data_IF_369508826868
#
_entry.id   IF_369508826868
#
_cell.length_a   1.000
_cell.length_b   1.000
_cell.length_c   1.000
_cell.angle_alpha   90.00
_cell.angle_beta   90.00
_cell.angle_gamma   90.00
#
_symmetry.space_group_name_H-M   'P 1'
#
loop_
_entity.id
_entity.type
_entity.pdbx_description
1 polymer ?
#
# COMPACT_ATOMS: atom_id res chain seq x y z
N UNK A 1 16.19 23.03 -32.53
CA UNK A 1 15.59 21.85 -32.13
C UNK A 1 14.34 22.55 -30.93
N UNK A 2 13.42 22.39 -31.11
CA UNK A 2 12.29 23.12 -29.97
C UNK A 2 12.45 22.61 -28.76
N UNK A 3 12.77 23.48 -28.05
CA UNK A 3 13.08 23.21 -26.65
C UNK A 3 11.99 23.04 -25.44
N UNK A 4 11.05 22.06 -25.71
CA UNK A 4 9.65 22.59 -25.49
C UNK A 4 9.87 21.30 -24.53
N UNK A 5 9.60 21.52 -22.99
CA UNK A 5 10.06 20.23 -22.25
C UNK A 5 8.83 19.39 -22.37
N UNK A 6 9.25 17.45 -22.63
CA UNK A 6 8.06 16.45 -22.95
C UNK A 6 7.57 16.76 -22.00
N UNK A 7 5.95 17.23 -21.31
CA UNK A 7 4.74 16.76 -20.92
C UNK A 7 4.81 15.43 -20.09
N UNK A 8 5.38 15.71 -19.40
CA UNK A 8 5.64 14.31 -18.19
C UNK A 8 4.36 13.84 -17.65
N UNK A 9 3.72 12.79 -17.30
CA UNK A 9 2.34 12.47 -16.87
C UNK A 9 2.92 12.74 -15.22
N UNK A 10 2.04 13.72 -14.33
CA UNK A 10 2.40 13.71 -12.87
C UNK A 10 1.69 13.18 -12.19
N UNK A 11 1.04 12.06 -12.13
CA UNK A 11 1.05 11.05 -11.44
C UNK A 11 1.19 9.47 -11.81
N UNK A 12 1.66 8.88 -10.56
CA UNK A 12 2.59 7.65 -10.93
C UNK A 12 1.26 6.83 -12.13
N UNK A 13 2.13 5.30 -12.51
CA UNK A 13 1.18 4.65 -12.93
C UNK A 13 -0.42 4.32 -11.85
N UNK A 14 -1.21 4.20 -12.56
CA UNK A 14 -2.45 3.45 -12.22
C UNK A 14 -1.88 2.05 -11.84
N UNK A 15 -1.44 1.13 -11.38
CA UNK A 15 -1.49 0.21 -11.83
C UNK A 15 -2.69 -1.12 -11.41
N UNK A 16 -3.56 -0.41 -10.76
CA UNK A 16 -5.04 -0.77 -10.63
C UNK A 16 -6.06 -0.82 -11.79
N UNK A 17 -5.71 0.45 -12.61
CA UNK A 17 -6.45 0.45 -14.18
C UNK A 17 -6.32 -0.60 -14.52
N UNK A 18 -4.38 -0.17 -14.95
CA UNK A 18 -3.83 -0.95 -16.04
C UNK A 18 -4.17 -2.95 -15.68
N UNK A 19 -4.28 -3.28 -14.41
CA UNK A 19 -4.59 -4.15 -14.32
C UNK A 19 -5.79 -5.24 -14.43
N UNK A 20 -7.10 -4.19 -14.21
CA UNK A 20 -8.34 -4.26 -14.68
C UNK A 20 -8.29 -4.61 -16.07
N UNK A 21 -7.59 -3.41 -16.90
CA UNK A 21 -7.68 -3.62 -18.51
C UNK A 21 -7.34 -4.97 -18.94
N UNK A 22 -6.02 -4.94 -18.64
CA UNK A 22 -5.61 -6.44 -18.98
C UNK A 22 -6.34 -7.61 -19.02
N UNK A 23 -7.43 -7.54 -17.48
CA UNK A 23 -8.11 -8.84 -17.35
C UNK A 23 -9.24 -8.68 -18.10
N UNK A 24 -9.64 -7.25 -18.38
CA UNK A 24 -10.43 -7.19 -19.33
C UNK A 24 -10.22 -8.39 -20.71
N UNK A 25 -9.25 -8.09 -21.12
CA UNK A 25 -8.73 -8.39 -22.39
C UNK A 25 -8.75 -9.66 -22.61
N UNK A 26 -8.08 -10.49 -21.58
CA UNK A 26 -8.14 -12.03 -21.11
C UNK A 26 -9.19 -12.73 -20.91
N UNK A 27 -10.42 -11.64 -20.21
CA UNK A 27 -11.66 -12.23 -19.55
C UNK A 27 -12.88 -11.82 -19.66
N UNK A 28 -12.92 -11.33 -21.28
CA UNK A 28 -14.09 -10.19 -21.31
C UNK A 28 -15.77 -10.72 -21.13
N UNK A 29 -16.43 -9.57 -20.33
CA UNK A 29 -17.58 -9.59 -19.20
C UNK A 29 -17.44 -10.87 -18.52
N UNK A 30 -16.02 -11.02 -17.77
CA UNK A 30 -16.20 -11.22 -16.19
C UNK A 30 -16.32 -9.71 -15.29
N UNK A 31 -15.70 -8.74 -15.96
CA UNK A 31 -16.26 -7.46 -15.09
C UNK A 31 -17.38 -6.74 -15.80
N UNK A 32 -18.79 -6.50 -15.11
CA UNK A 32 -19.80 -5.97 -15.22
C UNK A 32 -19.72 -4.62 -14.51
N UNK A 33 -20.05 -3.01 -15.50
CA UNK A 33 -20.17 -2.25 -14.88
C UNK A 33 -19.12 -2.01 -13.68
N UNK A 34 -17.88 -2.08 -13.42
CA UNK A 34 -17.00 -2.43 -12.36
C UNK A 34 -16.76 -3.44 -11.35
N UNK A 35 -17.51 -4.78 -11.51
CA UNK A 35 -18.35 -5.62 -10.76
C UNK A 35 -17.69 -6.45 -10.87
N UNK A 36 -16.58 -7.72 -10.01
CA UNK A 36 -15.88 -8.83 -10.32
C UNK A 36 -17.43 -9.40 -10.47
N UNK A 37 -17.37 -10.57 -11.36
CA UNK A 37 -18.30 -11.77 -11.43
C UNK A 37 -17.10 -12.72 -11.35
N UNK A 38 -17.23 -12.93 -9.68
CA UNK A 38 -16.57 -14.20 -9.37
C UNK A 38 -17.25 -15.74 -9.67
N UNK A 39 -18.42 -15.85 -9.73
CA UNK A 39 -19.22 -17.18 -10.65
C UNK A 39 -18.52 -17.48 -12.30
N UNK A 40 -18.76 -16.31 -13.28
CA UNK A 40 -18.23 -16.36 -14.13
C UNK A 40 -16.83 -16.92 -14.43
N UNK A 41 -16.33 -16.28 -13.76
CA UNK A 41 -14.67 -16.39 -13.73
C UNK A 41 -14.77 -17.79 -13.69
N UNK A 42 -15.43 -18.60 -12.23
CA UNK A 42 -14.96 -19.52 -11.97
C UNK A 42 -15.41 -20.61 -13.12
N UNK A 43 -16.46 -20.64 -13.91
CA UNK A 43 -16.86 -21.31 -14.89
C UNK A 43 -15.92 -21.23 -15.78
N UNK A 44 -15.45 -19.79 -16.18
CA UNK A 44 -14.29 -19.90 -17.46
C UNK A 44 -13.13 -20.33 -17.21
N UNK A 45 -12.44 -20.25 -16.20
CA UNK A 45 -11.27 -21.11 -15.07
C UNK A 45 -11.17 -22.64 -15.16
N UNK A 46 -13.04 -22.82 -15.17
CA UNK A 46 -13.05 -24.75 -14.53
C UNK A 46 -12.53 -24.91 -13.01
N UNK A 47 -12.34 -23.76 -12.22
CA UNK A 47 -11.97 -23.68 -11.10
C UNK A 47 -13.34 -23.31 -10.15
N UNK A 48 -13.22 -23.94 -9.21
CA UNK A 48 -14.44 -23.33 -7.69
C UNK A 48 -14.17 -22.52 -6.88
N UNK A 49 -14.69 -21.28 -7.07
CA UNK A 49 -14.82 -19.99 -6.71
C UNK A 49 -15.13 -20.46 -5.27
N UNK A 50 -14.28 -19.97 -4.42
CA UNK A 50 -14.73 -19.80 -3.13
C UNK A 50 -15.24 -18.52 -2.70
N UNK A 51 -16.32 -18.45 -2.38
CA UNK A 51 -17.15 -17.54 -1.70
C UNK A 51 -16.62 -17.47 -0.04
N UNK A 52 -15.51 -16.92 0.45
CA UNK A 52 -15.67 -17.25 1.89
C UNK A 52 -17.15 -16.58 2.99
N UNK A 53 -17.10 -17.76 3.05
CA UNK A 53 -18.98 -17.79 3.77
C UNK A 53 -19.36 -16.62 5.16
N UNK A 54 -18.49 -16.27 5.68
CA UNK A 54 -18.66 -14.87 6.47
C UNK A 54 -17.16 -13.94 6.05
N UNK A 55 -16.99 -13.71 5.00
CA UNK A 55 -16.33 -12.54 4.55
C UNK A 55 -14.09 -13.13 5.18
N UNK A 56 -13.85 -14.08 5.67
CA UNK A 56 -12.65 -13.75 6.46
C UNK A 56 -12.30 -14.94 5.66
N UNK A 57 -10.76 -14.89 4.83
CA UNK A 57 -9.83 -15.84 3.94
C UNK A 57 -9.62 -16.82 5.40
N UNK A 58 -9.37 -18.23 5.02
CA UNK A 58 -9.37 -19.58 6.26
C UNK A 58 -8.15 -19.69 6.45
N UNK A 59 -7.01 -19.21 5.61
CA UNK A 59 -5.77 -18.64 6.00
C UNK A 59 -5.32 -17.79 5.57
N UNK A 60 -5.00 -16.75 6.33
CA UNK A 60 -4.16 -15.58 6.00
C UNK A 60 -3.83 -14.87 7.50
N UNK A 61 -2.89 -13.77 7.66
CA UNK A 61 -2.35 -12.81 8.22
C UNK A 61 -3.67 -11.72 8.44
N UNK A 62 -4.43 -11.64 9.38
CA UNK A 62 -5.91 -10.73 9.45
C UNK A 62 -5.20 -9.39 10.39
N UNK A 63 -5.31 -8.31 9.98
CA UNK A 63 -5.52 -7.36 11.20
C UNK A 63 -6.34 -6.19 10.68
N UNK A 64 -6.34 -5.29 11.70
CA UNK A 64 -7.26 -4.01 11.22
C UNK A 64 -6.93 -3.15 10.70
N UNK A 65 -7.18 -2.38 9.83
CA UNK A 65 -6.64 -1.62 8.92
C UNK A 65 -5.65 -2.19 7.48
N UNK A 66 -5.88 -3.36 7.52
CA UNK A 66 -5.28 -4.67 6.11
C UNK A 66 -5.73 -3.47 4.89
N UNK A 67 -6.93 -4.06 4.40
CA UNK A 67 -7.50 -3.18 3.23
C UNK A 67 -7.26 -1.76 3.04
N UNK A 68 -7.22 -1.03 3.65
CA UNK A 68 -7.12 1.05 3.44
C UNK A 68 -5.53 0.54 3.14
N UNK A 69 -4.10 -0.23 4.17
CA UNK A 69 -2.82 -0.71 3.56
C UNK A 69 -2.88 -0.89 2.24
N UNK A 70 -3.71 -2.26 2.09
CA UNK A 70 -3.82 -2.51 0.00
C UNK A 70 -4.01 -1.27 -0.52
N UNK A 71 -5.34 -0.07 -0.13
CA UNK A 71 -5.73 0.66 -1.44
C UNK A 71 -4.99 1.74 -1.27
N UNK A 72 -4.25 2.53 0.08
CA UNK A 72 -2.62 3.17 0.13
C UNK A 72 -1.68 2.72 -1.44
N UNK A 73 -1.35 1.52 -1.39
CA UNK A 73 -0.19 1.16 -1.97
C UNK A 73 -1.14 1.03 -3.42
N UNK A 74 -2.14 1.13 -4.36
CA UNK A 74 -3.25 0.97 -5.66
C UNK A 74 -3.34 2.52 -5.64
N UNK A 75 -3.22 3.48 -4.50
CA UNK A 75 -3.20 4.70 -5.09
C UNK A 75 -2.23 5.30 -5.57
N UNK A 76 -2.87 6.31 -6.64
CA UNK A 76 -1.09 7.13 -7.37
C UNK A 76 -0.49 7.82 -6.87
N UNK A 77 1.05 7.89 -6.93
CA UNK A 77 1.66 8.91 -5.82
C UNK A 77 1.51 10.27 -6.92
N UNK A 78 1.62 11.55 -6.11
CA UNK A 78 1.51 12.90 -7.01
C UNK A 78 2.66 13.05 -7.11
N UNK A 79 3.99 12.89 -6.52
CA UNK A 79 4.94 14.06 -6.22
C UNK A 79 6.02 13.91 -7.55
N UNK A 80 6.83 14.65 -7.67
CA UNK A 80 7.85 14.45 -8.57
C UNK A 80 9.14 14.60 -8.07
N UNK A 81 10.56 13.97 -8.85
CA UNK A 81 11.62 14.21 -8.46
C UNK A 81 12.34 15.08 -8.86
N UNK A 82 12.77 16.32 -8.18
CA UNK A 82 13.33 17.63 -8.43
C UNK A 82 15.25 17.30 -7.81
N UNK A 83 16.15 17.52 -9.23
CA UNK A 83 17.40 17.19 -9.06
C UNK A 83 18.15 18.41 -8.13
N UNK A 84 18.83 17.94 -7.18
CA UNK A 84 19.67 18.89 -5.91
C UNK A 84 20.51 19.03 -6.83
N UNK A 85 20.90 19.63 -7.85
CA UNK A 85 22.59 20.32 -8.46
C UNK A 85 23.79 20.14 -7.44
N UNK A 86 23.54 21.14 -6.59
CA UNK A 86 24.35 21.73 -5.39
C UNK A 86 25.06 21.01 -4.60
N UNK A 87 24.22 19.69 -4.41
CA UNK A 87 24.96 18.87 -3.54
C UNK A 87 24.72 17.55 -4.47
N UNK A 88 24.81 17.55 -5.56
CA UNK A 88 25.54 16.44 -6.25
C UNK A 88 26.40 16.39 -6.30
N UNK A 89 27.36 15.16 -6.03
CA UNK A 89 28.83 14.90 -7.29
C UNK A 89 28.85 14.27 -8.35
N UNK A 90 29.25 15.10 -9.75
CA UNK A 90 29.49 14.41 -10.88
C UNK A 90 28.10 14.03 -11.29
N UNK A 91 27.17 14.67 -11.31
CA UNK A 91 25.81 14.42 -11.32
C UNK A 91 25.34 13.94 -12.96
N UNK A 92 26.16 13.81 -13.90
CA UNK A 92 25.60 13.64 -15.61
C UNK A 92 26.63 11.87 -15.14
N UNK A 93 27.74 11.78 -14.70
CA UNK A 93 28.07 10.57 -14.74
C UNK A 93 27.93 9.73 -13.36
N UNK A 94 27.07 10.11 -12.35
CA UNK A 94 26.71 9.47 -11.18
C UNK A 94 25.88 8.18 -11.55
N UNK A 95 26.46 6.79 -11.04
CA UNK A 95 25.62 6.08 -11.25
C UNK A 95 25.22 5.29 -9.45
N UNK A 96 25.32 6.47 -8.75
CA UNK A 96 24.50 6.48 -7.08
C UNK A 96 23.43 7.26 -7.25
N UNK A 97 22.53 7.19 -6.32
CA UNK A 97 21.08 7.86 -6.49
C UNK A 97 20.96 8.10 -4.99
N UNK A 98 20.81 9.20 -4.25
CA UNK A 98 20.33 9.84 -2.73
C UNK A 98 18.81 10.09 -3.01
N UNK A 99 17.60 9.76 -2.52
CA UNK A 99 16.74 10.91 -2.32
C UNK A 99 16.14 11.34 -1.32
N UNK A 100 15.42 11.99 -0.88
CA UNK A 100 14.98 12.53 0.38
C UNK A 100 13.72 12.63 0.11
N UNK A 101 12.64 12.03 1.08
CA UNK A 101 11.36 11.83 0.58
C UNK A 101 10.59 11.12 1.42
N UNK A 102 9.09 10.69 1.61
CA UNK A 102 8.36 9.89 2.15
C UNK A 102 8.84 8.46 1.20
N UNK A 103 8.88 7.49 1.57
CA UNK A 103 9.18 6.22 1.25
C UNK A 103 8.70 5.46 0.19
N UNK A 104 7.18 5.73 0.80
CA UNK A 104 6.31 4.80 0.28
C UNK A 104 5.56 5.55 -1.41
N UNK A 105 6.07 7.11 -1.34
CA UNK A 105 5.74 7.75 -1.92
C UNK A 105 6.98 7.92 -3.14
N UNK A 106 8.01 7.84 -3.23
CA UNK A 106 9.68 7.87 -3.24
C UNK A 106 9.27 6.06 -4.52
N UNK A 107 9.03 5.20 -3.73
CA UNK A 107 9.06 3.74 -4.51
C UNK A 107 7.98 4.05 -5.74
N UNK A 108 6.72 4.65 -5.39
CA UNK A 108 6.01 4.66 -6.41
C UNK A 108 6.33 5.48 -7.54
N UNK A 109 7.14 6.28 -7.31
CA UNK A 109 7.82 7.08 -8.56
C UNK A 109 9.14 6.57 -9.27
N UNK A 110 9.64 5.78 -8.85
CA UNK A 110 10.53 5.10 -8.74
C UNK A 110 10.41 3.41 -9.80
N UNK A 111 8.61 3.04 -9.63
CA UNK A 111 8.36 2.03 -10.11
C UNK A 111 8.36 2.17 -11.48
N UNK A 112 8.20 2.83 -12.36
CA UNK A 112 8.09 2.99 -13.59
C UNK A 112 9.39 2.57 -14.29
N UNK A 113 10.54 3.64 -13.84
CA UNK A 113 11.99 3.25 -14.42
C UNK A 113 12.75 1.55 -13.97
N UNK A 114 12.71 1.53 -12.65
CA UNK A 114 13.43 0.56 -11.54
C UNK A 114 12.44 -0.84 -11.54
N UNK A 115 11.40 -0.81 -12.12
CA UNK A 115 10.71 -2.07 -11.72
C UNK A 115 11.73 -2.90 -12.35
N UNK A 116 11.26 -4.21 -11.88
CA UNK A 116 12.32 -5.59 -11.78
C UNK A 116 13.86 -5.55 -12.40
N UNK A 117 14.61 -4.31 -11.92
CA UNK A 117 15.49 -3.46 -12.09
C UNK A 117 16.34 -4.14 -10.89
N UNK A 118 15.89 -4.13 -9.61
CA UNK A 118 16.93 -4.00 -8.60
C UNK A 118 17.08 -5.47 -7.46
N UNK A 119 18.59 -6.00 -7.68
CA UNK A 119 19.06 -7.06 -7.22
C UNK A 119 19.09 -7.16 -5.91
N UNK A 120 18.87 -6.49 -4.86
CA UNK A 120 19.12 -6.32 -3.35
C UNK A 120 18.01 -5.37 -2.69
N UNK A 121 17.24 -5.87 -2.09
CA UNK A 121 17.26 -4.81 -1.11
C UNK A 121 17.53 -4.98 0.25
N UNK A 122 18.16 -3.94 1.33
CA UNK A 122 18.40 -3.84 2.50
C UNK A 122 17.51 -2.65 3.07
N UNK A 123 17.00 -2.60 4.62
CA UNK A 123 16.11 -2.07 4.91
C UNK A 123 16.65 -2.63 6.30
N UNK A 124 16.08 -1.22 7.30
CA UNK A 124 16.16 -1.10 8.64
C UNK A 124 15.09 -0.19 9.26
N UNK A 125 13.86 -1.33 9.25
CA UNK A 125 12.80 -0.46 9.58
C UNK A 125 12.69 -0.84 11.13
N UNK A 126 11.46 0.58 12.07
CA UNK A 126 11.70 0.29 13.32
C UNK A 126 11.20 -1.30 13.80
N UNK A 127 11.57 -1.73 14.67
CA UNK A 127 11.49 -3.00 15.53
C UNK A 127 10.08 -3.16 15.90
N UNK A 128 9.37 -1.82 16.63
CA UNK A 128 8.40 -1.97 17.57
C UNK A 128 8.66 -2.92 18.47
N UNK A 129 9.72 -2.18 19.60
CA UNK A 129 10.56 -2.94 20.81
C UNK A 129 9.73 -2.23 21.80
N UNK A 130 8.93 -0.78 21.45
CA UNK A 130 8.84 0.74 22.39
C UNK A 130 9.32 1.03 23.43
N UNK A 131 10.72 1.08 22.69
CA UNK A 131 11.89 2.28 23.41
C UNK A 131 11.86 2.96 22.62
N UNK A 132 11.85 4.01 23.19
CA UNK A 132 12.05 5.30 22.52
C UNK A 132 13.34 5.94 21.46
N UNK A 133 13.21 5.35 21.15
CA UNK A 133 14.60 5.53 19.84
C UNK A 133 14.29 6.98 19.15
N UNK A 134 15.41 7.26 18.91
CA UNK A 134 15.13 9.10 18.88
C UNK A 134 14.81 9.39 17.59
N UNK A 135 15.16 8.36 16.44
CA UNK A 135 15.27 8.44 15.01
C UNK A 135 13.35 8.41 14.24
N UNK A 136 13.31 7.52 14.89
CA UNK A 136 12.10 6.78 14.48
C UNK A 136 10.90 6.74 15.77
N UNK A 137 9.53 6.64 15.54
CA UNK A 137 8.64 6.25 16.69
C UNK A 137 8.54 4.80 16.41
N UNK A 138 9.44 4.10 17.25
CA UNK A 138 9.10 2.89 17.63
C UNK A 138 8.27 2.19 18.72
N UNK A 139 7.01 2.84 18.74
CA UNK A 139 5.97 2.87 19.56
C UNK A 139 4.61 2.54 19.17
N UNK A 140 4.53 1.64 17.90
CA UNK A 140 3.06 1.55 17.03
C UNK A 140 2.03 1.24 18.34
N UNK A 141 2.24 1.11 18.99
CA UNK A 141 1.03 0.28 20.06
C UNK A 141 -0.14 1.36 20.64
N UNK A 142 -1.11 1.26 19.73
CA UNK A 142 -2.16 2.58 19.71
C UNK A 142 -2.32 2.44 21.72
N UNK A 143 -3.05 3.18 22.12
CA UNK A 143 -3.65 3.42 23.32
C UNK A 143 -5.05 2.87 23.17
N UNK A 144 -5.57 2.08 24.20
CA UNK A 144 -6.61 1.45 24.29
C UNK A 144 -8.26 2.06 23.56
N UNK A 145 -8.11 3.08 24.09
CA UNK A 145 -9.53 3.85 23.24
C UNK A 145 -9.19 4.15 21.72
N UNK A 146 -8.09 4.40 21.41
CA UNK A 146 -7.80 4.95 20.23
C UNK A 146 -7.88 3.87 19.06
N UNK A 147 -7.34 2.44 19.80
CA UNK A 147 -7.62 1.18 19.26
C UNK A 147 -9.33 0.78 19.26
N UNK A 148 -10.04 0.95 20.21
CA UNK A 148 -11.45 0.68 19.80
C UNK A 148 -12.56 1.29 19.25
N UNK A 149 -11.70 2.90 18.55
CA UNK A 149 -12.45 3.83 18.24
C UNK A 149 -12.04 2.84 16.69
N UNK A 150 -10.68 3.30 16.69
CA UNK A 150 -10.69 2.38 15.29
C UNK A 150 -11.03 1.05 14.40
N UNK A 151 -11.23 0.18 15.66
CA UNK A 151 -11.94 -0.89 15.00
C UNK A 151 -13.39 -1.04 15.02
N UNK A 152 -13.72 0.25 15.23
CA UNK A 152 -15.11 0.56 15.48
C UNK A 152 -16.13 -0.23 16.58
N UNK A 153 -15.20 -0.66 17.57
CA UNK A 153 -15.91 -1.34 19.06
C UNK A 153 -16.29 -0.57 20.15
N UNK A 154 -15.90 1.22 19.75
CA UNK A 154 -16.32 1.97 20.45
C UNK A 154 -16.88 2.99 19.56
N UNK A 155 -18.10 3.54 19.90
CA UNK A 155 -18.78 4.80 18.75
C UNK A 155 -17.42 6.18 19.68
N UNK A 156 -18.00 7.14 19.02
CA UNK A 156 -17.64 8.81 19.03
C UNK A 156 -17.95 9.11 20.69
N UNK A 157 -18.89 8.81 20.89
CA UNK A 157 -19.44 9.05 22.10
C UNK A 157 -18.87 8.09 23.52
N UNK A 158 -18.01 7.15 22.89
CA UNK A 158 -17.70 6.21 23.93
C UNK A 158 -18.56 5.19 24.37
N UNK A 159 -19.66 4.69 23.82
CA UNK A 159 -20.42 3.51 24.15
C UNK A 159 -19.76 2.50 23.28
N UNK A 160 -19.85 1.38 24.15
CA UNK A 160 -19.51 -0.08 23.14
C UNK A 160 -20.33 -0.48 22.31
N UNK A 161 -20.25 -0.81 20.71
CA UNK A 161 -20.90 -1.34 20.02
C UNK A 161 -20.86 -3.06 19.80
N UNK A 162 -19.79 -3.47 20.56
CA UNK A 162 -19.70 -5.08 20.97
C UNK A 162 -19.84 -5.52 22.02
N UNK A 163 -20.33 -6.96 22.41
CA UNK A 163 -20.51 -7.39 23.73
C UNK A 163 -18.76 -7.39 24.25
N UNK A 164 -17.80 -8.28 22.74
CA UNK A 164 -16.11 -8.71 23.32
C UNK A 164 -15.42 -7.69 22.59
N UNK A 165 -14.44 -7.31 23.68
CA UNK A 165 -13.33 -6.02 23.44
C UNK A 165 -12.72 -7.31 23.15
N UNK A 166 -11.92 -6.83 21.30
CA UNK A 166 -10.34 -7.51 20.79
C UNK A 166 -9.53 -6.56 20.89
N UNK A 167 -8.72 -6.45 22.02
CA UNK A 167 -7.15 -5.87 22.01
C UNK A 167 -6.10 -6.28 21.00
N UNK A 168 -5.75 -7.93 20.70
CA UNK A 168 -4.85 -8.36 20.60
C UNK A 168 -4.06 -7.40 19.19
N UNK A 169 -4.40 -6.79 18.45
CA UNK A 169 -3.91 -6.29 17.33
C UNK A 169 -3.46 -5.02 17.61
N UNK A 170 -3.39 -4.49 18.92
CA UNK A 170 -3.38 -3.08 19.16
C UNK A 170 -2.04 -2.97 19.46
N UNK A 171 -1.13 -3.76 19.29
CA UNK A 171 0.84 -3.83 19.19
C UNK A 171 0.96 -3.73 17.68
N UNK A 172 0.56 -4.88 16.73
CA UNK A 172 0.72 -4.93 15.35
C UNK A 172 0.17 -4.57 14.45
N UNK A 173 -1.31 -4.06 14.44
CA UNK A 173 -2.04 -3.82 13.23
C UNK A 173 -1.20 -2.27 12.44
N UNK A 174 -0.92 -1.43 13.64
CA UNK A 174 -0.32 -0.07 12.78
C UNK A 174 1.17 -0.11 11.98
N UNK A 175 1.76 -1.30 12.81
CA UNK A 175 3.45 -1.75 12.14
C UNK A 175 3.10 -2.01 11.19
N UNK A 176 2.03 -3.05 10.53
CA UNK A 176 1.63 -3.86 9.62
C UNK A 176 0.98 -2.99 8.73
N UNK A 177 0.44 -1.93 9.23
CA UNK A 177 -0.21 -1.08 8.38
C UNK A 177 0.86 -0.14 7.52
N UNK A 178 1.89 0.27 8.52
CA UNK A 178 3.10 1.01 8.08
C UNK A 178 3.77 0.55 6.83
N UNK A 179 4.34 -1.15 7.58
CA UNK A 179 5.04 -1.73 6.13
C UNK A 179 4.39 -2.20 5.33
#
# INVERSE_FOLDING_TARGET
>A
MSNEPERVDLESPDIAAEKRAAFEELFPGVLSDGVLDSTRLGELLDTPVTAPADGMERFGLMWAGKQDAVRSLLTPGRGTLEPELDKSIDFDDAENVFIEGDNLEVLKLLQKAYNDRVKLIYIDPPYNTGGNDFIYPDNFSDTLRAYLEFTGQVDAEGNRTSATVDVLGRRHSRWLSMM
#
